data_IF_504944935662
#
_entry.id   IF_504944935662
#
_cell.length_a   1.000
_cell.length_b   1.000
_cell.length_c   1.000
_cell.angle_alpha   90.00
_cell.angle_beta   90.00
_cell.angle_gamma   90.00
#
_symmetry.space_group_name_H-M   'P 1'
#
loop_
_entity.id
_entity.type
_entity.pdbx_description
1 polymer ?
#
# COMPACT_ATOMS: atom_id res chain seq x y z
N UNK A 1 -10.53 -0.78 14.90
CA UNK A 1 -8.58 -1.20 14.84
C UNK A 1 -7.87 -0.26 15.30
N UNK A 2 -7.29 -0.98 16.41
CA UNK A 2 -6.14 -0.09 17.05
C UNK A 2 -5.05 -0.27 16.35
N UNK A 3 -3.56 0.61 16.71
CA UNK A 3 -2.41 0.11 15.94
C UNK A 3 -1.58 -1.14 16.21
N UNK A 4 -1.92 -1.65 17.41
CA UNK A 4 -1.89 -2.89 17.97
C UNK A 4 -2.39 -4.52 17.09
N UNK A 5 -3.58 -4.63 17.10
CA UNK A 5 -4.14 -4.87 16.26
C UNK A 5 -3.67 -5.10 14.54
N UNK A 6 -3.33 -4.30 14.16
CA UNK A 6 -2.87 -4.09 12.59
C UNK A 6 -1.48 -4.71 12.87
N UNK A 7 -0.58 -4.28 14.06
CA UNK A 7 0.61 -4.53 13.58
C UNK A 7 0.85 -6.32 13.92
N UNK A 8 -0.53 -7.30 14.68
CA UNK A 8 -0.37 -8.45 14.90
C UNK A 8 -0.92 -9.01 13.88
N UNK A 9 -1.57 -8.58 12.99
CA UNK A 9 -1.80 -9.11 11.63
C UNK A 9 -0.63 -9.49 11.03
N UNK A 10 0.21 -8.17 11.15
CA UNK A 10 1.29 -7.83 10.10
C UNK A 10 2.53 -8.63 10.59
N UNK A 11 2.80 -9.39 11.97
CA UNK A 11 3.37 -10.34 11.98
C UNK A 11 2.98 -11.51 11.79
N UNK A 12 1.78 -11.99 11.87
CA UNK A 12 1.10 -13.05 11.50
C UNK A 12 1.18 -13.20 9.86
N UNK A 13 1.51 -12.22 9.22
CA UNK A 13 1.46 -12.36 7.37
C UNK A 13 2.91 -12.58 7.12
N UNK A 14 3.48 -11.66 8.22
CA UNK A 14 5.53 -12.42 8.14
C UNK A 14 5.71 -13.78 8.39
N UNK A 15 4.75 -13.86 9.54
CA UNK A 15 5.18 -15.22 9.91
C UNK A 15 4.51 -16.71 9.03
N UNK A 16 3.38 -16.33 8.42
CA UNK A 16 3.33 -17.14 7.50
C UNK A 16 3.88 -17.15 6.40
N UNK A 17 5.00 -16.18 6.06
CA UNK A 17 6.07 -16.31 5.24
C UNK A 17 7.77 -16.50 5.63
N UNK A 18 7.56 -17.79 6.14
CA UNK A 18 9.37 -17.67 7.33
C UNK A 18 10.20 -18.27 5.69
N UNK A 19 9.98 -18.66 4.45
CA UNK A 19 10.91 -18.88 3.49
C UNK A 19 10.85 -17.26 2.45
N UNK A 20 10.16 -16.31 2.65
CA UNK A 20 10.48 -15.12 1.95
C UNK A 20 11.77 -14.73 2.39
N UNK A 21 12.33 -13.90 1.67
CA UNK A 21 13.55 -12.89 1.79
C UNK A 21 13.04 -11.96 2.75
N UNK A 22 13.90 -11.21 3.61
CA UNK A 22 13.56 -10.19 4.31
C UNK A 22 13.34 -9.01 3.69
N UNK A 23 13.96 -8.58 2.51
CA UNK A 23 13.64 -7.63 1.21
C UNK A 23 11.79 -7.56 1.24
N UNK A 24 11.23 -8.95 0.77
CA UNK A 24 9.83 -8.95 0.45
C UNK A 24 9.25 -8.22 1.74
N UNK A 25 9.29 -8.88 3.07
CA UNK A 25 8.91 -8.41 4.29
C UNK A 25 9.17 -6.92 4.73
N UNK A 26 10.33 -6.40 4.01
CA UNK A 26 10.45 -4.97 4.14
C UNK A 26 9.65 -4.08 3.01
N UNK A 27 9.30 -4.85 1.89
CA UNK A 27 8.37 -4.13 0.80
C UNK A 27 6.99 -4.17 1.16
N UNK A 28 6.62 -5.36 1.64
CA UNK A 28 5.21 -5.09 2.36
C UNK A 28 4.73 -4.29 3.84
N UNK A 29 6.00 -4.42 5.07
CA UNK A 29 6.23 -3.27 5.68
C UNK A 29 5.77 -2.08 5.44
N UNK A 30 6.28 -1.38 4.26
CA UNK A 30 6.30 -0.16 3.94
C UNK A 30 5.07 0.03 3.40
N UNK A 31 4.61 -0.66 1.93
CA UNK A 31 3.20 -0.67 1.01
C UNK A 31 2.12 -0.51 2.81
N UNK A 32 1.66 -1.63 3.90
CA UNK A 32 0.94 -1.50 4.88
C UNK A 32 1.09 -0.10 5.81
N UNK A 33 2.33 0.16 5.84
CA UNK A 33 2.65 1.58 6.94
C UNK A 33 1.95 2.61 5.68
N UNK A 34 2.14 2.75 4.53
CA UNK A 34 1.94 4.01 4.05
C UNK A 34 0.49 4.29 3.54
N UNK A 35 0.02 2.53 3.49
CA UNK A 35 -1.62 2.95 3.02
C UNK A 35 -2.36 3.32 4.75
N UNK A 36 -1.95 2.79 5.32
CA UNK A 36 -2.73 3.95 7.38
C UNK A 36 -2.31 4.91 6.98
N UNK A 37 -1.14 5.58 6.48
CA UNK A 37 -1.26 6.46 6.63
C UNK A 37 -1.58 7.28 5.95
N UNK A 38 -1.83 7.07 4.67
CA UNK A 38 -2.52 7.30 3.52
C UNK A 38 -4.15 7.78 3.90
N UNK A 39 -4.42 7.01 4.36
CA UNK A 39 -6.77 6.38 4.81
C UNK A 39 -6.26 7.88 5.86
N UNK A 40 -5.68 7.87 6.90
CA UNK A 40 -5.61 8.54 8.44
C UNK A 40 -5.39 9.75 7.82
N UNK A 41 -4.49 10.54 6.84
CA UNK A 41 -4.56 11.59 6.32
C UNK A 41 -5.54 12.17 5.12
N UNK A 42 -6.06 11.07 4.23
CA UNK A 42 -7.00 11.28 3.16
C UNK A 42 -8.38 11.82 4.15
N UNK A 43 -8.90 11.12 5.20
CA UNK A 43 -9.95 10.93 5.82
C UNK A 43 -10.01 12.11 6.41
N UNK A 44 -8.70 12.54 7.04
CA UNK A 44 -8.64 14.02 7.68
C UNK A 44 -8.89 15.46 6.80
N UNK A 45 -7.96 15.05 5.82
CA UNK A 45 -7.96 15.91 5.02
C UNK A 45 -9.23 16.61 4.22
N UNK A 46 -9.66 15.54 3.42
CA UNK A 46 -10.85 15.37 2.66
C UNK A 46 -12.12 14.90 2.91
N UNK A 47 -12.27 14.35 3.99
CA UNK A 47 -12.95 13.62 4.64
C UNK A 47 -13.47 12.27 4.14
N UNK A 48 -12.74 11.50 2.63
CA UNK A 48 -13.22 10.39 2.01
C UNK A 48 -12.71 9.51 2.76
N UNK A 49 -13.11 8.09 3.23
CA UNK A 49 -12.92 6.81 3.52
C UNK A 49 -12.52 6.32 2.63
N UNK A 50 -11.24 5.88 2.44
CA UNK A 50 -10.52 4.79 1.70
C UNK A 50 -10.77 3.43 2.20
N UNK A 51 -11.24 2.84 1.22
CA UNK A 51 -11.89 1.53 0.91
C UNK A 51 -10.72 0.22 0.62
N UNK A 52 -11.40 -0.87 1.07
CA UNK A 52 -10.63 -1.83 0.37
C UNK A 52 -10.42 -2.48 -1.10
N UNK A 53 -11.87 -1.83 -1.73
CA UNK A 53 -11.63 -1.79 -3.07
C UNK A 53 -10.26 -0.64 -3.29
N UNK A 54 -10.22 1.04 -3.53
CA UNK A 54 -9.41 1.49 -3.54
C UNK A 54 -8.19 0.73 -3.30
N UNK A 55 -8.15 0.37 -2.48
CA UNK A 55 -6.27 -0.58 -2.17
C UNK A 55 -6.05 -1.93 -3.08
N UNK A 56 -7.18 -2.38 -3.28
CA UNK A 56 -6.94 -3.63 -3.72
C UNK A 56 -6.93 -2.97 -5.43
N UNK A 57 -7.50 -2.10 -5.87
CA UNK A 57 -7.16 -1.72 -7.24
C UNK A 57 -6.21 -0.60 -7.84
N UNK A 58 -5.53 -0.28 -6.65
CA UNK A 58 -3.99 0.74 -6.44
C UNK A 58 -3.28 -0.30 -6.40
N UNK A 59 -3.54 -1.63 -6.01
CA UNK A 59 -1.90 -2.52 -5.72
C UNK A 59 -1.72 -3.81 -7.36
N UNK A 60 -3.22 -3.97 -7.94
CA UNK A 60 -3.15 -4.15 -9.12
C UNK A 60 -2.70 -3.45 -10.15
N UNK A 61 -2.94 -2.36 -9.90
CA UNK A 61 -2.13 -1.59 -11.07
C UNK A 61 -0.49 -1.54 -10.39
N UNK A 62 0.21 -1.32 -9.14
CA UNK A 62 1.07 -1.45 -8.75
C UNK A 62 1.85 -2.73 -9.91
N UNK A 63 1.27 -3.78 -9.46
CA UNK A 63 1.71 -5.09 -9.70
C UNK A 63 1.73 -5.19 -11.38
N UNK A 64 0.76 -4.48 -12.64
CA UNK A 64 1.01 -4.19 -13.79
C UNK A 64 2.22 -3.26 -13.57
N UNK A 65 2.53 -1.93 -13.28
CA UNK A 65 3.28 -0.98 -13.41
C UNK A 65 4.46 -1.66 -13.53
N UNK A 66 4.96 -2.31 -12.31
CA UNK A 66 6.14 -3.34 -12.34
C UNK A 66 6.44 -3.89 -13.17
N UNK A 67 5.51 -4.70 -14.18
CA UNK A 67 5.39 -5.66 -15.37
C UNK A 67 6.04 -5.14 -16.45
N UNK A 68 4.96 -3.91 -16.42
CA UNK A 68 4.74 -3.45 -18.10
C UNK A 68 5.39 -1.90 -18.13
N UNK A 69 5.58 -1.16 -17.13
CA UNK A 69 5.86 -0.07 -16.55
C UNK A 69 5.04 1.54 -17.26
N UNK A 70 3.92 0.40 -17.29
CA UNK A 70 2.23 1.31 -17.30
C UNK A 70 1.62 1.77 -16.41
N UNK A 71 1.81 3.40 -16.59
CA UNK A 71 0.86 3.94 -15.39
C UNK A 71 -0.86 3.86 -15.80
N UNK A 72 -1.67 3.42 -14.91
CA UNK A 72 -2.70 3.25 -14.54
C UNK A 72 -3.66 4.69 -15.80
N UNK A 73 -4.34 4.42 -16.56
CA UNK A 73 -5.41 5.50 -17.13
C UNK A 73 -6.33 5.73 -16.24
N UNK A 74 -6.68 6.76 -15.27
CA UNK A 74 -7.72 6.85 -14.60
C UNK A 74 -8.11 8.11 -14.12
N UNK A 75 -9.59 8.45 -14.07
CA UNK A 75 -9.31 9.91 -13.05
C UNK A 75 -9.66 9.58 -11.74
N UNK A 76 -9.94 8.45 -11.40
CA UNK A 76 -9.82 8.26 -9.81
C UNK A 76 -8.79 8.47 -9.04
N UNK A 77 -9.02 9.92 -8.17
CA UNK A 77 -7.77 10.75 -7.84
C UNK A 77 -8.01 9.66 -6.40
N UNK A 78 -8.55 9.40 -5.39
CA UNK A 78 -7.91 8.65 -4.22
C UNK A 78 -7.05 7.32 -4.88
N UNK A 79 -7.33 6.29 -5.51
CA UNK A 79 -6.68 5.04 -6.32
C UNK A 79 -4.97 5.59 -6.60
N UNK A 80 -5.30 6.65 -7.64
CA UNK A 80 -3.87 7.23 -8.38
C UNK A 80 -3.36 8.12 -7.14
N UNK A 81 -3.80 8.55 -6.15
CA UNK A 81 -2.73 8.78 -4.99
C UNK A 81 -2.22 8.40 -4.41
N UNK A 82 -2.91 7.01 -3.82
CA UNK A 82 -2.56 5.58 -3.41
C UNK A 82 -1.10 5.20 -4.12
N UNK A 83 -1.47 4.98 -5.43
CA UNK A 83 -0.72 3.83 -6.29
C UNK A 83 0.91 5.15 -6.34
N UNK A 84 0.63 6.82 -6.66
CA UNK A 84 1.49 7.48 -6.39
C UNK A 84 2.36 7.23 -5.03
N UNK A 85 1.53 7.18 -4.22
CA UNK A 85 2.51 7.18 -2.69
C UNK A 85 3.21 5.85 -2.66
N UNK A 86 2.54 4.98 -2.72
CA UNK A 86 3.25 3.63 -2.92
C UNK A 86 4.71 3.70 -3.67
N UNK A 87 4.42 4.20 -5.06
CA UNK A 87 5.68 4.40 -6.00
C UNK A 87 6.44 5.16 -5.24
N UNK A 88 6.29 6.20 -4.62
CA UNK A 88 7.34 7.03 -3.91
C UNK A 88 8.23 6.80 -2.75
N UNK A 89 6.93 5.80 -2.18
CA UNK A 89 8.24 5.13 -0.53
C UNK A 89 9.09 4.20 -1.71
N UNK A 90 8.17 3.55 -2.45
CA UNK A 90 9.45 2.17 -2.77
C UNK A 90 10.60 2.57 -4.13
N UNK A 91 10.37 4.00 -4.74
CA UNK A 91 11.56 4.11 -5.27
C UNK A 91 13.11 4.81 -4.48
N UNK A 92 12.29 5.05 -3.00
CA UNK A 92 13.55 4.77 -1.85
C UNK A 92 14.54 4.18 -1.31
N UNK A 93 14.47 2.93 -1.93
CA UNK A 93 15.22 1.42 -1.62
C UNK A 93 15.68 1.21 -3.30
N UNK A 94 15.61 1.96 -4.38
CA UNK A 94 15.76 1.63 -5.85
C UNK A 94 17.19 2.60 -5.96
#
# INVERSE_FOLDING_TARGET
MDDLEINALFEQVCDNSKDQPEAVKHIFSVLLSSTLAFRDRIQKEKDIIVTVEDVTTALDWLFEFMQSQKMPDTNNSTQISLFNCWLGELNKFI
#
